data_IF_925745711233
#
_entry.id   IF_925745711233
#
_cell.length_a   1.000
_cell.length_b   1.000
_cell.length_c   1.000
_cell.angle_alpha   90.00
_cell.angle_beta   90.00
_cell.angle_gamma   90.00
#
_symmetry.space_group_name_H-M   'P 1'
#
loop_
_entity.id
_entity.type
_entity.pdbx_description
1 polymer ?
#
# COMPACT_ATOMS: atom_id res chain seq x y z
N UNK A 1 0.14 8.31 12.31
CA UNK A 1 -0.45 8.03 10.88
C UNK A 1 0.56 8.41 10.01
N UNK A 2 0.31 7.70 9.19
CA UNK A 2 1.22 7.44 7.95
C UNK A 2 0.79 7.82 6.56
N UNK A 3 1.78 7.92 6.07
CA UNK A 3 2.06 8.73 4.42
C UNK A 3 2.07 8.22 3.48
N UNK A 4 1.56 8.17 2.37
CA UNK A 4 1.95 7.76 1.10
C UNK A 4 1.61 9.00 0.15
N UNK A 5 3.01 8.73 -0.70
CA UNK A 5 2.99 10.19 -1.92
C UNK A 5 3.06 9.27 -3.12
N UNK A 6 1.97 9.56 -3.65
CA UNK A 6 1.92 8.88 -5.09
C UNK A 6 1.28 10.04 -6.31
N UNK A 7 1.62 9.45 -7.64
CA UNK A 7 1.12 10.63 -8.93
C UNK A 7 -1.11 10.43 -8.63
N UNK A 8 -1.14 11.22 -9.32
CA UNK A 8 -3.04 11.34 -10.08
C UNK A 8 -3.92 10.07 -10.66
N UNK A 9 -2.56 9.62 -11.53
CA UNK A 9 -2.80 8.33 -12.35
C UNK A 9 -2.99 7.14 -11.47
N UNK A 10 -2.34 7.02 -11.05
CA UNK A 10 -2.34 5.80 -9.92
C UNK A 10 -3.64 6.25 -8.63
N UNK A 11 -4.18 7.32 -8.55
CA UNK A 11 -5.06 7.65 -7.50
C UNK A 11 -6.18 7.07 -8.47
N UNK A 12 -6.55 7.55 -9.66
CA UNK A 12 -7.78 7.42 -10.67
C UNK A 12 -7.63 5.91 -10.99
N UNK A 13 -6.56 5.13 -11.15
CA UNK A 13 -6.31 3.53 -11.15
C UNK A 13 -7.23 2.80 -9.89
N UNK A 14 -6.58 3.48 -8.59
CA UNK A 14 -6.77 2.79 -7.20
C UNK A 14 -8.59 3.15 -7.23
N UNK A 15 -8.94 4.03 -7.43
CA UNK A 15 -10.13 4.79 -7.23
C UNK A 15 -11.23 3.90 -8.25
N UNK A 16 -10.85 3.54 -9.55
CA UNK A 16 -11.59 2.97 -10.61
C UNK A 16 -11.65 1.40 -9.92
N UNK A 17 -10.77 0.82 -9.26
CA UNK A 17 -10.59 -0.43 -8.54
C UNK A 17 -11.60 -0.42 -7.59
N UNK A 18 -11.45 0.13 -6.55
CA UNK A 18 -12.57 0.39 -5.72
C UNK A 18 -14.07 0.41 -6.28
N UNK A 19 -14.21 1.31 -7.10
CA UNK A 19 -15.39 1.51 -7.26
C UNK A 19 -16.14 0.14 -7.83
N UNK A 20 -15.33 -0.92 -7.80
CA UNK A 20 -16.01 -2.56 -8.73
C UNK A 20 -15.65 -3.01 -6.93
N UNK A 21 -15.55 -2.75 -5.98
CA UNK A 21 -15.60 -3.33 -4.64
C UNK A 21 -16.30 -2.87 -3.80
N UNK A 22 -17.04 -3.41 -2.82
CA UNK A 22 -17.28 -3.17 -1.51
C UNK A 22 -17.02 -1.31 -1.20
N UNK A 23 -18.36 -1.23 -0.73
CA UNK A 23 -18.05 0.74 -0.32
C UNK A 23 -17.08 0.72 0.93
N UNK A 24 -16.55 -0.12 1.65
CA UNK A 24 -15.91 -0.48 3.04
C UNK A 24 -14.92 -1.09 2.91
N UNK A 25 -14.34 -1.70 1.47
CA UNK A 25 -13.40 -1.58 0.80
C UNK A 25 -12.31 -0.52 0.82
N UNK A 26 -10.80 -0.69 1.35
CA UNK A 26 -9.37 0.18 1.36
C UNK A 26 -8.35 -0.20 0.63
N UNK A 27 -7.93 0.62 0.40
CA UNK A 27 -6.50 -0.11 -0.15
C UNK A 27 -5.36 -0.31 1.36
N UNK A 28 -4.81 -1.41 1.16
CA UNK A 28 -4.11 -1.78 1.93
C UNK A 28 -2.35 -1.89 2.10
N UNK A 29 -1.96 -1.56 2.44
CA UNK A 29 -0.61 -1.32 2.25
C UNK A 29 0.01 -2.87 2.59
N UNK A 30 0.93 -3.55 2.11
CA UNK A 30 1.09 -4.90 2.67
C UNK A 30 2.16 -5.53 2.02
N UNK A 31 3.27 -6.32 2.37
CA UNK A 31 4.44 -7.24 2.56
C UNK A 31 3.62 -8.35 1.12
N UNK A 32 4.78 -8.66 0.00
CA UNK A 32 4.56 -9.45 -0.33
C UNK A 32 6.00 -10.41 -0.52
N UNK A 33 5.95 -11.58 -0.65
CA UNK A 33 7.42 -12.62 -0.68
C UNK A 33 6.88 -12.47 -2.03
N UNK A 34 8.32 -11.78 -3.01
CA UNK A 34 8.47 -12.61 -3.97
C UNK A 34 10.05 -13.51 -4.35
N UNK A 35 9.22 -14.58 -4.66
CA UNK A 35 10.18 -15.37 -5.12
C UNK A 35 9.56 -16.83 -4.20
N UNK A 36 10.40 -18.11 -5.10
CA UNK A 36 9.96 -19.25 -4.18
C UNK A 36 11.16 -19.77 -4.30
N UNK A 37 11.40 -20.42 -3.12
CA UNK A 37 13.09 -21.06 -2.45
C UNK A 37 13.68 -20.33 -1.53
N UNK A 38 15.00 -20.35 -1.59
CA UNK A 38 15.80 -19.51 -0.42
C UNK A 38 15.99 -17.99 -0.80
N UNK A 39 15.83 -17.17 -1.89
CA UNK A 39 15.78 -16.06 -2.93
C UNK A 39 14.73 -15.48 -2.24
N UNK A 40 14.04 -15.44 -1.26
CA UNK A 40 12.47 -14.63 -1.10
C UNK A 40 13.16 -13.42 -1.07
N UNK A 41 12.82 -12.53 -1.42
CA UNK A 41 12.79 -11.15 -1.37
C UNK A 41 11.41 -10.45 -0.91
N UNK A 42 11.50 -9.69 0.27
CA UNK A 42 9.97 -9.56 0.60
C UNK A 42 10.16 -8.31 0.10
N UNK A 43 8.76 -7.74 -0.68
CA UNK A 43 8.25 -6.53 -1.61
C UNK A 43 7.46 -6.18 -0.88
N UNK A 44 7.08 -4.48 -1.09
CA UNK A 44 5.74 -4.18 -0.74
C UNK A 44 5.32 -3.28 -1.96
N UNK A 45 3.35 -3.90 -1.74
CA UNK A 45 2.88 -3.44 -2.26
C UNK A 45 1.51 -2.81 -1.97
N UNK A 46 0.30 -3.74 -2.91
CA UNK A 46 -0.69 -2.60 -2.66
C UNK A 46 -1.91 -4.20 -2.77
N UNK A 47 -2.91 -3.93 -1.88
CA UNK A 47 -4.28 -5.20 -1.54
C UNK A 47 -5.19 -4.03 -1.63
N UNK A 48 -6.76 -4.38 -1.48
CA UNK A 48 -7.82 -4.23 -1.72
C UNK A 48 -8.72 -4.80 -0.19
N UNK A 49 -8.39 -4.23 0.84
CA UNK A 49 -9.39 -5.15 1.92
C UNK A 49 -10.18 -4.31 2.88
N UNK A 50 -11.34 -4.89 3.42
CA UNK A 50 -11.75 -4.28 4.51
C UNK A 50 -10.83 -3.74 5.68
N UNK A 51 -11.03 -2.65 6.46
CA UNK A 51 -10.09 -2.40 7.46
C UNK A 51 -10.57 -3.18 8.68
N UNK A 52 -9.64 -3.32 9.59
CA UNK A 52 -9.43 -4.31 10.61
C UNK A 52 -9.69 -3.24 12.12
N UNK A 53 -9.59 -3.42 12.99
CA UNK A 53 -9.98 -2.40 14.64
C UNK A 53 -8.63 -2.13 14.66
N UNK A 54 -7.73 -2.80 14.21
CA UNK A 54 -6.16 -2.60 14.81
C UNK A 54 -5.38 -1.86 13.54
N UNK A 55 -5.98 -1.56 12.47
CA UNK A 55 -5.70 -0.94 11.41
C UNK A 55 -5.23 0.78 11.46
N UNK A 56 -4.67 1.24 11.08
CA UNK A 56 -4.27 2.58 10.51
C UNK A 56 -4.97 2.92 9.55
N UNK A 57 -6.16 4.02 9.42
CA UNK A 57 -6.36 4.84 8.38
C UNK A 57 -5.93 5.96 8.03
N UNK A 58 -5.73 6.28 6.73
CA UNK A 58 -5.80 7.48 6.20
C UNK A 58 -6.10 8.02 4.85
N UNK A 59 -6.77 9.16 4.41
CA UNK A 59 -7.41 9.52 3.46
C UNK A 59 -6.45 10.11 2.65
N UNK A 60 -5.86 9.69 1.32
CA UNK A 60 -5.06 10.08 0.35
C UNK A 60 -5.86 10.22 -0.85
N UNK A 61 -6.41 12.10 -1.27
CA UNK A 61 -6.83 12.26 -2.14
C UNK A 61 -8.47 11.79 -2.43
N UNK A 62 -9.11 11.90 -1.31
CA UNK A 62 -10.21 10.90 -0.85
C UNK A 62 -10.05 9.55 -0.90
N UNK A 63 -9.21 8.93 -1.23
CA UNK A 63 -9.48 7.31 -1.39
C UNK A 63 -8.36 6.96 -0.45
N UNK A 64 -9.54 5.77 0.58
CA UNK A 64 -8.98 5.17 1.90
C UNK A 64 -7.58 4.25 1.86
N UNK A 65 -6.96 4.46 2.45
CA UNK A 65 -5.82 3.51 2.62
C UNK A 65 -5.65 3.11 3.87
N UNK A 66 -5.01 1.83 4.52
CA UNK A 66 -5.11 1.22 5.79
C UNK A 66 -4.17 0.57 5.38
N UNK A 67 -3.39 0.62 6.67
CA UNK A 67 -2.06 -0.14 7.00
C UNK A 67 -2.04 -0.95 8.02
N UNK A 68 -1.35 -2.34 8.87
CA UNK A 68 -1.13 -2.79 10.18
C UNK A 68 -0.45 -1.91 10.46
N UNK A 69 -0.50 -1.93 12.11
CA UNK A 69 0.24 -1.51 12.87
C UNK A 69 1.77 -1.99 13.00
N UNK A 70 2.00 -3.34 12.63
CA UNK A 70 3.11 -3.80 12.78
C UNK A 70 3.92 -3.76 11.49
N UNK A 71 3.33 -3.54 10.45
CA UNK A 71 3.75 -3.31 9.15
C UNK A 71 4.38 -2.05 9.08
N UNK A 72 3.48 -0.52 9.31
CA UNK A 72 4.23 0.67 10.54
C UNK A 72 4.95 0.84 11.05
N UNK A 73 5.33 -0.15 11.96
CA UNK A 73 6.56 -0.32 13.39
C UNK A 73 7.50 -0.99 12.08
N UNK A 74 7.65 -1.86 11.38
CA UNK A 74 8.42 -2.42 10.65
C UNK A 74 8.82 -1.53 9.35
N UNK A 75 8.58 -0.78 8.79
CA UNK A 75 8.62 -0.27 7.67
C UNK A 75 8.78 1.24 7.54
N UNK A 76 8.26 1.53 8.82
CA UNK A 76 7.95 3.16 8.67
C UNK A 76 6.49 3.86 8.31
N UNK A 77 6.61 5.10 8.10
CA UNK A 77 5.27 5.59 8.42
C UNK A 77 5.58 7.05 7.13
N UNK A 78 6.37 6.60 6.07
CA UNK A 78 6.20 7.57 4.92
C UNK A 78 6.97 6.44 3.59
N UNK A 79 5.55 6.46 2.82
CA UNK A 79 5.69 5.45 1.56
C UNK A 79 5.44 6.37 0.62
N UNK A 80 5.93 5.60 -0.65
CA UNK A 80 5.99 6.35 -1.89
C UNK A 80 5.31 5.07 -3.07
N UNK A 81 3.86 5.50 -3.59
CA UNK A 81 3.72 4.35 -4.71
C UNK A 81 4.21 4.59 -6.39
N UNK A 82 4.34 4.03 -6.82
CA UNK A 82 4.95 4.52 -7.85
C UNK A 82 4.55 2.78 -9.19
N UNK A 83 4.39 3.40 -10.21
CA UNK A 83 4.87 2.26 -11.21
C UNK A 83 6.35 2.13 -11.76
N UNK A 84 6.22 0.99 -11.25
CA UNK A 84 7.60 0.12 -11.75
C UNK A 84 7.96 0.20 -13.45
N UNK A 85 9.04 -0.38 -13.72
CA UNK A 85 9.16 -0.35 -15.98
C UNK A 85 7.58 -1.74 -15.34
N UNK A 86 7.57 -2.78 -15.46
CA UNK A 86 6.63 -3.36 -15.70
C UNK A 86 5.47 -2.82 -15.51
N UNK A 87 4.50 -1.43 -15.53
CA UNK A 87 3.29 -0.85 -15.28
C UNK A 87 3.23 -1.37 -13.87
N UNK A 88 3.59 -2.21 -12.84
CA UNK A 88 3.41 -2.65 -12.17
C UNK A 88 3.04 -1.75 -10.58
N UNK A 89 2.41 -2.10 -9.56
CA UNK A 89 2.16 -0.81 -8.69
C UNK A 89 3.30 -1.18 -7.88
N UNK A 90 3.96 -0.22 -7.62
CA UNK A 90 5.45 -0.80 -6.31
C UNK A 90 5.02 0.08 -5.15
N UNK A 91 5.05 -0.37 -3.69
CA UNK A 91 4.81 0.53 -2.81
C UNK A 91 6.67 0.42 -2.32
N UNK A 92 7.08 1.68 -1.83
CA UNK A 92 8.85 1.65 -1.51
C UNK A 92 8.18 2.45 0.08
N UNK A 93 8.96 2.43 0.94
CA UNK A 93 9.11 2.84 2.26
C UNK A 93 10.40 3.86 2.18
N UNK A 94 9.83 5.16 2.81
CA UNK A 94 10.85 6.58 2.07
C UNK A 94 11.73 6.93 3.60
N UNK A 95 11.23 5.86 4.81
CA UNK A 95 11.25 6.04 6.03
C UNK A 95 12.51 4.97 6.07
N UNK A 96 12.39 3.81 5.76
CA UNK A 96 13.21 2.73 6.15
C UNK A 96 14.54 2.76 5.74
N UNK A 97 15.15 2.92 7.72
CA UNK A 97 16.68 3.59 7.83
C UNK A 97 17.05 1.79 7.58
N UNK A 98 18.06 2.18 6.84
CA UNK A 98 18.79 0.72 6.62
C UNK A 98 19.72 0.26 7.78
#
# INVERSE_FOLDING_TARGET
MFTVDTTKELLEKLRALLAEEDPETCVRLREYNAGCGCNSKIRLGLGLDEPEDEDERISVREIPFIAEKDFLLKHGRSYALAFDENRETVLTALDASD
#
